data_IF_759310410237
#
_entry.id   IF_759310410237
#
_cell.length_a   1.000
_cell.length_b   1.000
_cell.length_c   1.000
_cell.angle_alpha   90.00
_cell.angle_beta   90.00
_cell.angle_gamma   90.00
#
_symmetry.space_group_name_H-M   'P 1'
#
loop_
_entity.id
_entity.type
_entity.pdbx_description
1 polymer ?
#
# COMPACT_ATOMS: atom_id res chain seq x y z
N UNK A 1 -3.25 32.28 14.25
CA UNK A 1 -2.50 30.89 14.37
C UNK A 1 -1.14 31.19 14.12
N UNK A 2 -0.40 31.06 14.88
CA UNK A 2 1.42 31.32 14.42
C UNK A 2 1.80 30.27 13.50
N UNK A 3 2.30 30.84 12.28
CA UNK A 3 2.91 29.98 11.20
C UNK A 3 3.85 29.30 11.43
N UNK A 4 4.55 28.15 11.11
CA UNK A 4 6.10 27.86 11.60
C UNK A 4 6.73 27.98 10.42
N UNK A 5 7.82 28.35 10.83
CA UNK A 5 8.91 29.05 9.90
C UNK A 5 9.89 28.38 9.21
N UNK A 6 10.27 27.46 10.86
CA UNK A 6 11.81 26.71 10.21
C UNK A 6 10.98 25.46 11.39
N UNK A 7 12.38 24.37 10.74
CA UNK A 7 11.96 22.99 11.37
C UNK A 7 12.04 22.91 12.74
N UNK A 8 12.69 23.30 13.62
CA UNK A 8 12.53 23.67 14.79
C UNK A 8 11.98 24.31 15.68
N UNK A 9 11.30 25.51 15.17
CA UNK A 9 10.01 25.88 15.81
C UNK A 9 8.57 24.43 15.15
N UNK A 10 9.03 23.79 13.85
CA UNK A 10 7.55 22.74 13.96
C UNK A 10 8.18 21.76 14.91
N UNK A 11 9.47 21.42 14.69
CA UNK A 11 9.55 20.23 16.33
C UNK A 11 9.26 20.40 17.40
N UNK A 12 9.60 21.77 17.69
CA UNK A 12 8.99 22.20 19.06
C UNK A 12 7.66 22.52 19.43
N UNK A 13 6.66 22.69 18.27
CA UNK A 13 5.38 22.27 18.25
C UNK A 13 5.04 20.35 18.34
N UNK A 14 5.41 20.09 17.71
CA UNK A 14 5.37 18.86 17.99
C UNK A 14 5.57 18.08 19.04
N UNK A 15 6.63 18.29 19.70
CA UNK A 15 6.86 18.01 21.26
C UNK A 15 5.75 18.36 22.21
N UNK A 16 5.79 19.58 21.88
CA UNK A 16 4.18 20.27 22.87
C UNK A 16 3.00 19.81 22.29
N UNK A 17 2.93 19.11 21.62
CA UNK A 17 1.55 18.81 21.17
C UNK A 17 1.55 17.20 21.70
N UNK A 18 2.69 16.71 21.71
CA UNK A 18 2.89 15.16 22.15
C UNK A 18 2.52 15.16 23.41
N UNK A 19 3.30 16.10 24.25
CA UNK A 19 3.19 16.83 25.84
C UNK A 19 1.79 16.70 26.26
N UNK A 20 1.00 17.55 25.56
CA UNK A 20 -0.39 17.44 25.62
C UNK A 20 -1.27 16.95 25.44
N UNK A 21 -0.97 15.48 24.66
CA UNK A 21 -1.56 14.40 24.68
C UNK A 21 -1.18 13.23 25.24
N UNK A 22 0.08 13.55 26.20
CA UNK A 22 0.36 12.57 26.94
C UNK A 22 0.22 11.15 26.89
N UNK A 23 1.21 11.46 25.77
CA UNK A 23 0.97 10.20 25.22
C UNK A 23 2.54 9.39 25.61
N UNK A 24 2.54 8.01 26.07
CA UNK A 24 3.65 7.19 26.24
C UNK A 24 4.87 7.67 26.01
N UNK A 25 6.28 7.05 26.80
CA UNK A 25 7.65 7.64 26.11
C UNK A 25 8.29 7.04 24.74
N UNK A 26 7.71 5.75 24.55
CA UNK A 26 8.48 4.97 23.95
C UNK A 26 7.71 5.48 22.29
N UNK A 27 6.41 5.49 22.07
CA UNK A 27 5.36 6.09 21.21
C UNK A 27 6.16 7.21 20.71
N UNK A 28 6.01 8.76 21.99
CA UNK A 28 6.79 10.22 21.29
C UNK A 28 7.58 10.16 20.91
N UNK A 29 8.95 8.76 21.61
CA UNK A 29 10.15 9.05 20.57
C UNK A 29 10.07 8.49 19.17
N UNK A 30 9.15 7.33 18.54
CA UNK A 30 9.00 7.15 17.25
C UNK A 30 8.61 8.26 16.79
N UNK A 31 7.39 8.94 16.95
CA UNK A 31 6.69 10.14 16.40
C UNK A 31 8.08 11.17 16.04
N UNK A 32 8.26 11.40 17.43
CA UNK A 32 9.96 12.45 16.75
C UNK A 32 10.81 11.70 15.81
N UNK A 33 11.10 10.89 15.58
CA UNK A 33 12.06 10.64 14.96
C UNK A 33 11.29 10.41 13.91
N UNK A 34 10.10 10.20 13.46
CA UNK A 34 9.61 10.39 11.82
C UNK A 34 9.79 11.69 11.48
N UNK A 35 9.26 12.33 12.43
CA UNK A 35 9.74 14.29 11.68
C UNK A 35 10.86 14.51 11.42
N UNK A 36 11.48 14.02 11.90
CA UNK A 36 13.41 14.55 12.42
C UNK A 36 13.85 13.67 11.01
N UNK A 37 13.49 12.78 10.76
CA UNK A 37 14.42 12.05 10.00
C UNK A 37 13.44 12.29 8.10
N UNK A 38 12.50 13.26 8.50
CA UNK A 38 11.80 13.45 7.04
C UNK A 38 12.49 14.44 6.13
N UNK A 39 12.58 13.90 5.12
CA UNK A 39 12.88 15.09 4.18
C UNK A 39 12.27 16.33 3.51
N UNK A 40 10.86 15.33 3.53
CA UNK A 40 9.50 16.57 3.48
C UNK A 40 9.66 17.48 4.19
N UNK A 41 9.31 19.05 3.61
CA UNK A 41 9.00 20.78 4.10
C UNK A 41 7.81 20.14 5.11
N UNK A 42 7.75 19.68 6.14
CA UNK A 42 6.39 19.12 6.49
C UNK A 42 5.82 20.80 7.69
N UNK A 43 7.18 21.25 8.11
CA UNK A 43 6.90 22.28 8.50
C UNK A 43 6.27 23.94 7.68
N UNK A 44 6.36 23.42 6.42
CA UNK A 44 4.95 24.66 6.19
C UNK A 44 3.80 24.23 6.08
N UNK A 45 3.55 23.11 6.58
CA UNK A 45 2.18 22.43 6.60
C UNK A 45 1.42 23.57 7.54
N UNK A 46 -0.30 23.96 7.56
CA UNK A 46 -0.74 24.55 8.43
C UNK A 46 -1.02 23.29 10.09
N UNK A 47 -0.48 24.00 11.24
CA UNK A 47 -0.49 23.28 12.42
C UNK A 47 -1.36 22.70 13.23
N UNK A 48 -2.68 23.03 12.29
CA UNK A 48 -3.74 22.10 12.76
C UNK A 48 -3.72 20.77 11.34
N UNK A 49 -2.71 20.33 10.08
CA UNK A 49 -2.43 19.14 9.51
C UNK A 49 -1.34 18.79 10.20
N UNK A 50 -0.57 19.21 10.84
CA UNK A 50 0.61 19.23 11.88
C UNK A 50 -0.15 17.87 12.59
N UNK A 51 -0.69 18.87 13.73
CA UNK A 51 -1.36 17.90 15.02
C UNK A 51 -2.44 16.73 14.12
N UNK A 52 -3.13 16.59 13.29
CA UNK A 52 -3.84 15.37 12.23
C UNK A 52 -2.61 14.30 12.30
N UNK A 53 -1.73 14.81 11.44
CA UNK A 53 -0.49 13.86 11.35
C UNK A 53 0.02 13.31 12.32
N UNK A 54 0.61 14.17 13.41
CA UNK A 54 0.88 13.56 14.67
C UNK A 54 -0.48 12.34 15.44
N UNK A 55 -1.57 12.63 15.27
CA UNK A 55 -2.44 11.70 16.13
C UNK A 55 -2.51 10.34 14.99
N UNK A 56 -2.38 10.76 13.59
CA UNK A 56 -2.51 9.24 12.85
C UNK A 56 -0.80 8.67 13.20
N UNK A 57 -0.19 9.06 13.31
CA UNK A 57 1.51 8.98 13.95
C UNK A 57 1.00 7.80 15.35
N UNK A 58 0.59 8.89 16.23
CA UNK A 58 0.27 8.27 17.50
C UNK A 58 -0.39 6.70 17.48
N UNK A 59 -1.38 6.65 16.64
CA UNK A 59 -2.37 5.69 16.66
C UNK A 59 -1.75 4.74 16.13
N UNK A 60 -1.02 4.94 14.75
CA UNK A 60 -0.14 4.24 14.51
C UNK A 60 0.78 2.98 15.11
N UNK A 61 1.57 3.99 15.99
CA UNK A 61 2.51 3.44 16.83
C UNK A 61 1.93 2.88 18.05
N UNK A 62 0.73 3.11 18.46
CA UNK A 62 -0.03 2.09 19.50
C UNK A 62 -0.89 0.91 18.75
N UNK A 63 -1.17 1.33 17.83
CA UNK A 63 -1.38 -0.07 17.27
C UNK A 63 -0.52 -1.55 17.42
N UNK A 64 -1.29 -2.35 18.16
CA UNK A 64 -0.33 -3.28 18.84
C UNK A 64 -1.07 -4.85 17.83
N UNK A 65 -0.21 -5.41 17.26
CA UNK A 65 -0.98 -7.03 16.09
C UNK A 65 -1.29 -7.58 17.17
N UNK A 66 -2.04 -9.03 16.93
CA UNK A 66 -2.75 -9.72 17.26
C UNK A 66 -1.42 -10.66 18.42
N UNK A 67 -0.80 -10.46 17.79
CA UNK A 67 0.96 -10.85 18.04
C UNK A 67 1.39 -9.76 19.02
N UNK A 68 1.20 -9.28 20.30
CA UNK A 68 1.51 -8.36 20.93
C UNK A 68 2.72 -8.00 20.99
N UNK A 69 4.04 -8.61 20.83
CA UNK A 69 5.34 -8.91 20.66
C UNK A 69 5.39 -7.48 19.23
N UNK A 70 4.68 -7.46 18.41
CA UNK A 70 5.25 -6.67 17.02
C UNK A 70 4.75 -5.45 17.14
N UNK A 71 5.12 -4.11 17.23
CA UNK A 71 4.93 -2.68 16.81
C UNK A 71 5.98 -2.12 15.52
N UNK A 72 5.00 -1.09 14.94
CA UNK A 72 5.30 -0.63 13.76
C UNK A 72 7.06 -0.22 13.78
N UNK A 73 8.18 -0.14 13.33
CA UNK A 73 9.44 0.42 13.34
C UNK A 73 9.35 1.73 13.04
N UNK A 74 9.38 2.70 13.63
CA UNK A 74 9.86 4.38 13.18
C UNK A 74 10.53 4.40 11.89
N UNK A 75 11.49 3.52 11.64
CA UNK A 75 12.55 3.76 10.63
C UNK A 75 11.58 2.79 9.36
N UNK A 76 10.29 2.61 9.04
CA UNK A 76 9.99 2.45 8.11
C UNK A 76 8.34 2.69 7.90
N UNK A 77 8.30 3.91 8.61
CA UNK A 77 7.46 4.84 8.30
C UNK A 77 7.79 6.12 8.08
N UNK A 78 7.59 6.84 6.93
CA UNK A 78 8.11 7.93 6.49
C UNK A 78 6.82 9.25 5.91
N UNK A 79 7.20 10.16 6.25
CA UNK A 79 6.87 11.57 5.99
C UNK A 79 6.79 11.92 4.84
N UNK A 80 6.51 11.93 3.66
CA UNK A 80 6.95 12.68 2.34
C UNK A 80 6.44 13.59 1.34
N UNK A 81 6.37 14.74 0.62
CA UNK A 81 5.78 15.05 -0.05
C UNK A 81 4.64 14.56 -0.89
N UNK A 82 3.60 15.21 -0.94
CA UNK A 82 2.56 14.40 -1.77
C UNK A 82 1.85 15.35 -2.67
N UNK A 83 1.50 15.13 -3.61
CA UNK A 83 0.68 15.90 -4.89
C UNK A 83 -0.23 17.77 -3.96
N UNK A 84 0.86 18.48 -4.80
CA UNK A 84 0.51 19.71 -3.78
C UNK A 84 1.48 19.99 -2.69
N UNK A 85 2.21 19.23 -2.85
CA UNK A 85 3.35 19.10 -1.61
C UNK A 85 3.20 19.77 -0.05
N UNK A 86 2.04 18.79 0.07
CA UNK A 86 1.94 18.29 1.30
C UNK A 86 2.03 17.24 2.00
N UNK A 87 2.60 17.11 3.46
CA UNK A 87 3.61 15.87 4.06
C UNK A 87 2.29 15.16 4.36
N UNK A 88 2.49 13.40 3.68
CA UNK A 88 1.87 12.07 4.01
C UNK A 88 2.16 11.06 4.46
N UNK A 89 2.04 10.59 5.21
CA UNK A 89 2.36 9.19 5.80
C UNK A 89 2.46 8.26 5.15
N UNK A 90 3.80 7.79 4.71
CA UNK A 90 3.83 6.15 3.90
C UNK A 90 4.18 5.30 4.97
N UNK A 91 3.98 4.18 5.05
CA UNK A 91 4.54 2.90 4.82
C UNK A 91 5.37 2.68 4.12
N UNK A 92 6.21 1.86 4.93
CA UNK A 92 7.08 0.85 3.54
C UNK A 92 6.51 -0.60 3.75
N UNK A 93 6.80 -1.14 2.37
CA UNK A 93 6.27 -2.08 2.06
C UNK A 93 6.46 -3.27 3.39
N UNK A 94 7.37 -3.57 3.74
CA UNK A 94 7.67 -4.56 4.71
C UNK A 94 6.70 -4.32 6.10
N UNK A 95 5.96 -2.91 6.22
CA UNK A 95 5.18 -3.16 6.81
C UNK A 95 3.80 -3.69 6.71
N UNK A 96 3.47 -3.58 5.36
CA UNK A 96 2.55 -4.45 4.94
C UNK A 96 2.32 -6.04 5.11
N UNK A 97 3.26 -6.38 4.91
CA UNK A 97 3.92 -7.87 5.22
C UNK A 97 3.73 -8.07 6.34
N UNK A 98 4.44 -7.15 7.51
CA UNK A 98 3.87 -7.76 8.65
C UNK A 98 2.72 -7.78 9.00
N UNK A 99 1.77 -6.99 8.49
CA UNK A 99 0.21 -6.46 8.90
C UNK A 99 -0.34 -7.78 8.29
N UNK A 100 -0.26 -8.43 7.32
CA UNK A 100 -1.00 -9.62 6.58
C UNK A 100 0.00 -10.58 6.76
N UNK A 101 0.59 -10.75 8.21
CA UNK A 101 1.45 -12.07 8.34
C UNK A 101 0.53 -12.74 8.96
N UNK A 102 -0.36 -12.72 9.82
CA UNK A 102 -1.72 -13.81 10.62
C UNK A 102 -2.55 -14.12 9.64
N UNK A 103 -2.80 -13.32 8.36
CA UNK A 103 -3.40 -14.00 6.99
C UNK A 103 -2.94 -14.96 6.25
N UNK A 104 -1.81 -14.64 5.77
CA UNK A 104 -0.36 -15.23 4.74
C UNK A 104 0.50 -15.96 5.15
N UNK A 105 0.56 -17.49 4.60
CA UNK A 105 1.80 -17.95 4.84
C UNK A 105 2.98 -17.85 4.22
N UNK A 106 2.88 -17.37 2.98
CA UNK A 106 3.75 -17.42 2.36
C UNK A 106 3.16 -15.83 1.03
N UNK A 107 4.84 -16.04 0.21
CA UNK A 107 3.84 -15.44 -1.04
C UNK A 107 4.89 -15.22 -1.98
N UNK A 108 4.81 -15.59 -3.00
CA UNK A 108 5.39 -15.70 -4.50
C UNK A 108 5.60 -14.90 -5.26
N UNK A 109 6.91 -14.33 -6.31
CA UNK A 109 6.66 -13.69 -7.00
C UNK A 109 7.35 -14.76 -8.78
N UNK A 110 6.31 -14.41 -9.72
CA UNK A 110 6.87 -15.07 -10.71
C UNK A 110 6.62 -14.02 -11.78
N UNK A 111 7.79 -13.93 -12.60
CA UNK A 111 8.03 -12.91 -14.10
C UNK A 111 7.08 -13.26 -14.67
N UNK A 112 6.30 -12.29 -15.54
CA UNK A 112 5.39 -13.03 -16.80
C UNK A 112 6.40 -12.47 -17.99
N UNK A 113 6.53 -13.48 -19.02
CA UNK A 113 7.33 -13.58 -20.70
C UNK A 113 6.60 -13.45 -21.23
N UNK A 114 6.83 -12.74 -22.53
CA UNK A 114 5.91 -12.51 -23.49
C UNK A 114 6.66 -14.21 -24.58
N UNK A 115 6.51 -14.45 -26.15
CA UNK A 115 6.66 -15.60 -26.64
C UNK A 115 8.30 -15.47 -26.95
N UNK A 116 9.09 -14.36 -26.47
CA UNK A 116 10.23 -13.80 -27.01
C UNK A 116 10.97 -14.16 -25.98
N UNK A 117 10.75 -14.68 -24.63
CA UNK A 117 11.17 -14.65 -23.37
C UNK A 117 11.27 -13.09 -22.52
N UNK A 118 10.81 -11.99 -23.17
CA UNK A 118 11.00 -10.74 -22.40
C UNK A 118 9.79 -10.64 -21.65
N UNK A 119 10.54 -9.64 -20.10
CA UNK A 119 10.00 -9.87 -19.23
C UNK A 119 8.57 -8.55 -19.72
N UNK A 120 7.41 -8.95 -19.62
CA UNK A 120 6.42 -8.07 -19.85
C UNK A 120 5.37 -7.75 -18.35
N UNK A 121 5.46 -8.45 -17.25
CA UNK A 121 4.80 -7.90 -16.27
C UNK A 121 5.30 -9.14 -15.00
N UNK A 122 4.14 -9.25 -13.92
CA UNK A 122 4.79 -10.19 -12.91
C UNK A 122 3.57 -10.68 -12.26
N UNK A 123 3.06 -11.78 -11.52
CA UNK A 123 2.42 -12.15 -11.34
C UNK A 123 3.04 -12.55 -9.53
N UNK A 124 1.71 -11.45 -8.79
CA UNK A 124 2.45 -12.02 -7.32
C UNK A 124 1.05 -13.10 -6.71
N UNK A 125 1.35 -14.60 -5.97
CA UNK A 125 0.84 -15.40 -5.76
C UNK A 125 0.58 -15.18 -4.01
N UNK A 126 -0.37 -15.35 -3.60
CA UNK A 126 -0.59 -14.65 -1.88
C UNK A 126 -1.50 -16.22 -1.96
N UNK A 127 -0.34 -16.66 -0.66
CA UNK A 127 -0.70 -18.51 -0.12
C UNK A 127 -1.04 -17.98 1.48
N UNK A 128 -2.86 -17.86 1.68
CA UNK A 128 -2.81 -17.56 3.32
C UNK A 128 -2.92 -18.79 3.56
N UNK A 129 -3.14 -18.70 5.20
CA UNK A 129 -2.84 -19.42 5.86
C UNK A 129 -3.70 -21.50 5.88
N UNK A 130 -4.71 -21.04 4.98
CA UNK A 130 -5.47 -22.35 4.99
C UNK A 130 -4.87 -23.38 3.38
N UNK A 131 -3.76 -22.28 3.21
CA UNK A 131 -2.99 -23.39 1.98
C UNK A 131 -3.38 -22.86 0.70
N UNK A 132 -5.06 -21.82 0.61
CA UNK A 132 -5.13 -21.36 -0.67
C UNK A 132 -4.24 -20.37 -1.34
N UNK A 133 -3.99 -20.59 -2.67
CA UNK A 133 -3.24 -19.81 -3.66
C UNK A 133 -4.01 -18.56 -4.56
N UNK A 134 -3.71 -17.72 -4.37
CA UNK A 134 -4.58 -16.35 -4.88
C UNK A 134 -4.01 -15.79 -5.59
N UNK A 135 -4.09 -15.74 -7.42
CA UNK A 135 -3.18 -14.95 -8.19
C UNK A 135 -3.24 -13.32 -8.34
N UNK A 136 -2.49 -12.71 -8.52
CA UNK A 136 -2.32 -11.20 -9.20
C UNK A 136 -1.58 -11.07 -9.96
N UNK A 137 -2.34 -10.84 -10.89
CA UNK A 137 -1.10 -10.17 -12.51
C UNK A 137 -1.23 -8.90 -12.47
N UNK A 138 0.06 -8.44 -13.44
CA UNK A 138 0.00 -6.70 -13.58
C UNK A 138 1.15 -6.99 -14.87
N UNK A 139 1.00 -5.98 -15.78
CA UNK A 139 2.09 -5.93 -17.13
C UNK A 139 2.44 -4.34 -16.78
N UNK A 140 4.06 -4.19 -16.92
CA UNK A 140 4.65 -3.03 -17.16
C UNK A 140 4.05 -1.92 -17.65
N UNK A 141 3.35 -2.05 -19.01
CA UNK A 141 2.83 -0.89 -19.46
C UNK A 141 1.86 -0.15 -18.85
N UNK A 142 0.95 -1.26 -18.40
CA UNK A 142 -0.38 -0.69 -17.62
C UNK A 142 0.13 0.65 -16.31
N UNK A 143 1.41 0.33 -15.76
CA UNK A 143 1.76 1.25 -15.18
C UNK A 143 2.39 2.78 -15.49
N UNK A 144 2.29 4.27 -15.27
CA UNK A 144 2.41 5.47 -15.84
C UNK A 144 3.81 5.09 -15.05
N UNK A 145 3.98 5.07 -14.05
CA UNK A 145 4.95 5.30 -12.50
C UNK A 145 6.46 4.27 -13.17
N UNK A 146 6.18 3.35 -13.95
CA UNK A 146 7.34 2.55 -13.94
C UNK A 146 8.85 3.48 -14.73
N UNK A 147 7.97 4.29 -15.56
CA UNK A 147 9.33 4.94 -16.43
C UNK A 147 10.15 6.06 -15.38
N UNK A 148 9.77 6.46 -13.97
CA UNK A 148 10.26 6.80 -13.33
C UNK A 148 11.63 6.01 -11.91
N UNK A 149 10.93 4.78 -12.06
CA UNK A 149 11.57 3.95 -11.49
C UNK A 149 13.13 3.53 -11.61
N UNK A 150 14.42 4.09 -10.63
CA UNK A 150 15.27 3.06 -11.22
C UNK A 150 15.90 1.78 -11.21
N UNK A 151 15.09 0.93 -10.06
CA UNK A 151 14.74 0.02 -10.38
C UNK A 151 13.54 -0.71 -10.65
N UNK A 152 13.17 -1.11 -11.40
CA UNK A 152 11.67 -0.89 -12.59
C UNK A 152 11.05 -2.65 -11.80
N UNK A 153 11.96 -3.81 -11.91
CA UNK A 153 11.62 -4.64 -11.30
C UNK A 153 11.32 -4.88 -10.22
N UNK A 154 12.04 -4.12 -9.17
CA UNK A 154 12.16 -3.89 -7.61
C UNK A 154 10.74 -3.54 -7.48
N UNK A 155 10.51 -2.08 -8.02
CA UNK A 155 9.19 -1.33 -7.32
C UNK A 155 8.40 -1.68 -8.00
N UNK A 156 8.10 -2.63 -9.23
CA UNK A 156 6.80 -3.32 -9.77
C UNK A 156 6.79 -4.47 -8.67
N UNK A 157 7.72 -5.17 -8.55
CA UNK A 157 7.52 -6.51 -7.13
C UNK A 157 6.96 -5.85 -5.75
N UNK A 158 7.57 -4.39 -5.40
CA UNK A 158 6.86 -4.14 -4.38
C UNK A 158 5.28 -3.64 -4.44
N UNK A 159 4.98 -3.00 -5.55
CA UNK A 159 3.96 -2.48 -6.21
C UNK A 159 2.61 -3.80 -6.12
N UNK A 160 3.10 -4.64 -7.18
CA UNK A 160 2.13 -5.56 -7.23
C UNK A 160 1.83 -6.81 -6.12
N UNK A 161 2.91 -6.53 -5.20
CA UNK A 161 2.43 -7.47 -3.74
C UNK A 161 1.83 -6.90 -2.51
N UNK A 162 1.84 -5.15 -2.80
CA UNK A 162 1.03 -4.26 -1.55
C UNK A 162 -0.57 -4.42 -2.40
N UNK A 163 -0.33 -4.36 -3.63
CA UNK A 163 -2.10 -4.51 -4.55
C UNK A 163 -2.15 -5.81 -4.20
N UNK A 164 -1.77 -7.08 -4.55
CA UNK A 164 -2.01 -8.16 -4.30
C UNK A 164 -2.43 -8.25 -2.85
N UNK A 165 -2.20 -8.16 -1.84
CA UNK A 165 -2.51 -8.34 -0.30
C UNK A 165 -3.77 -7.50 -0.12
N UNK A 166 -3.44 -6.34 -0.86
CA UNK A 166 -4.73 -4.91 -0.27
C UNK A 166 -6.57 -5.37 -1.17
N UNK A 167 -6.16 -6.34 -2.46
CA UNK A 167 -7.34 -7.05 -2.59
C UNK A 167 -7.47 -8.13 -2.24
N UNK A 168 -6.91 -9.18 -1.93
CA UNK A 168 -7.07 -10.31 -1.16
C UNK A 168 -7.78 -10.38 -0.04
N UNK A 169 -7.50 -9.42 0.75
CA UNK A 169 -8.01 -9.08 2.23
C UNK A 169 -8.21 -7.17 2.23
N UNK A 170 -9.38 -6.83 1.55
CA UNK A 170 -9.67 -5.87 1.78
C UNK A 170 -10.15 -5.26 2.82
N UNK A 171 -10.80 -5.98 3.77
CA UNK A 171 -10.93 -5.44 5.24
C UNK A 171 -9.91 -5.11 5.79
N UNK A 172 -9.01 -5.35 6.02
CA UNK A 172 -7.72 -4.85 6.48
C UNK A 172 -7.26 -3.69 5.92
N UNK A 173 -7.40 -3.15 4.95
CA UNK A 173 -6.80 -1.55 4.00
C UNK A 173 -7.84 -0.81 5.10
N UNK A 174 -9.74 -1.33 5.51
CA UNK A 174 -10.62 -0.73 6.00
C UNK A 174 -10.29 -0.17 7.45
N UNK A 175 -8.83 -0.90 8.27
CA UNK A 175 -8.74 -0.71 9.80
C UNK A 175 -7.39 -0.09 10.10
N UNK A 176 -7.37 0.40 10.34
CA UNK A 176 -6.21 0.63 11.05
C UNK A 176 -4.94 -0.19 11.81
N UNK A 177 -4.46 0.29 10.80
CA UNK A 177 -3.37 1.60 10.74
C UNK A 177 -3.10 1.96 9.04
N UNK A 178 -3.93 0.87 8.25
CA UNK A 178 -3.66 1.08 6.39
C UNK A 178 -5.04 2.22 6.50
N UNK A 179 -5.72 2.35 6.69
CA UNK A 179 -6.43 3.13 6.37
C UNK A 179 -6.36 4.82 7.06
N UNK A 180 -5.53 4.99 7.56
CA UNK A 180 -4.81 5.98 8.65
C UNK A 180 -3.43 6.78 7.72
N UNK A 181 -2.74 5.92 6.29
CA UNK A 181 -1.36 6.00 5.52
C UNK A 181 -2.18 6.54 4.16
N UNK A 182 -1.39 7.42 3.14
CA UNK A 182 -1.30 6.76 1.89
C UNK A 182 -0.56 5.98 1.13
N UNK A 183 -0.85 4.96 0.47
CA UNK A 183 -0.03 3.91 0.00
C UNK A 183 0.18 4.52 -1.20
N UNK A 184 1.49 5.26 -1.35
CA UNK A 184 2.53 5.45 -2.32
C UNK A 184 4.03 4.73 -1.84
N UNK A 185 4.70 4.27 -3.13
CA UNK A 185 6.09 3.95 -2.71
C UNK A 185 6.75 4.78 -2.51
N UNK A 186 8.03 5.47 -1.57
CA UNK A 186 8.51 5.98 -1.19
C UNK A 186 10.16 6.03 -2.36
N UNK A 187 10.30 5.13 -2.64
CA UNK A 187 11.38 5.08 -4.48
C UNK A 187 10.22 5.42 -5.41
N UNK A 188 9.15 6.15 -5.27
CA UNK A 188 8.23 6.70 -6.72
C UNK A 188 9.14 8.01 -6.47
N UNK A 189 9.45 8.68 -5.64
CA UNK A 189 9.70 10.01 -5.55
C UNK A 189 11.44 10.10 -5.09
N UNK A 190 12.38 10.75 -5.82
CA UNK A 190 13.54 10.68 -5.72
C UNK A 190 14.60 11.00 -4.71
N UNK A 191 15.49 9.89 -4.35
CA UNK A 191 16.53 10.63 -3.31
C UNK A 191 17.72 10.50 -3.43
N UNK A 192 18.15 10.96 -4.36
CA UNK A 192 20.33 10.93 -4.55
C UNK A 192 20.82 10.27 -3.56
N UNK A 193 20.66 9.95 -2.26
CA UNK A 193 21.79 9.61 -1.74
C UNK A 193 21.49 8.22 -0.95
N UNK A 194 20.39 7.43 -1.19
CA UNK A 194 20.08 5.90 -0.34
C UNK A 194 21.55 5.24 -1.08
N UNK A 195 22.06 4.30 -0.21
CA UNK A 195 22.51 3.02 -0.59
C UNK A 195 21.81 1.78 -1.16
N UNK A 196 22.32 1.40 -1.99
CA UNK A 196 21.59 0.17 -2.64
C UNK A 196 21.02 -0.73 -2.08
N UNK A 197 19.10 -0.86 -1.50
CA UNK A 197 19.00 -1.88 -0.79
C UNK A 197 18.53 -3.33 -1.39
N UNK A 198 19.19 -4.30 -0.94
CA UNK A 198 18.46 -5.46 -1.39
C UNK A 198 18.16 -6.23 -2.81
N UNK A 199 18.69 -6.93 -3.38
CA UNK A 199 18.33 -7.39 -4.74
C UNK A 199 17.31 -8.34 -4.88
N UNK A 200 16.99 -8.51 -5.97
CA UNK A 200 15.60 -9.15 -6.50
C UNK A 200 15.41 -10.46 -5.46
N UNK A 201 16.63 -11.27 -5.72
CA UNK A 201 16.80 -12.61 -4.90
C UNK A 201 16.31 -12.36 -4.04
N UNK A 202 16.56 -11.69 -2.63
CA UNK A 202 16.50 -11.63 -1.20
C UNK A 202 15.60 -11.19 -1.29
N UNK A 203 13.86 -11.03 -1.80
CA UNK A 203 12.50 -10.37 -2.09
C UNK A 203 11.94 -11.88 -2.48
N UNK A 204 12.97 -12.33 -3.64
CA UNK A 204 12.18 -13.56 -3.85
C UNK A 204 12.49 -15.27 -3.03
N UNK A 205 13.07 -14.70 -1.98
CA UNK A 205 13.73 -15.68 -0.77
C UNK A 205 12.89 -15.36 0.63
N UNK A 206 12.13 -14.27 0.47
CA UNK A 206 11.83 -14.06 2.15
C UNK A 206 10.26 -14.81 2.36
N UNK A 207 10.40 -16.05 2.58
CA UNK A 207 9.49 -16.73 3.85
C UNK A 207 9.56 -16.35 4.73
N UNK A 208 7.90 -15.56 5.14
CA UNK A 208 7.23 -15.59 6.38
C UNK A 208 7.56 -16.82 7.40
N UNK A 209 8.53 -16.82 7.59
CA UNK A 209 8.86 -18.20 8.48
C UNK A 209 8.98 -16.79 10.13
N UNK A 210 8.22 -17.02 11.19
CA UNK A 210 8.66 -16.05 12.66
C UNK A 210 10.04 -17.03 12.50
N UNK A 211 11.17 -16.07 12.55
CA UNK A 211 12.52 -17.11 13.05
C UNK A 211 12.80 -16.95 14.72
N UNK A 212 12.39 -18.10 15.66
CA UNK A 212 12.83 -17.75 17.16
C UNK A 212 13.86 -17.14 17.26
N UNK A 213 14.23 -15.87 17.55
CA UNK A 213 15.16 -15.64 18.04
C UNK A 213 15.72 -15.98 19.18
N UNK A 214 16.95 -16.94 18.74
CA UNK A 214 17.54 -17.81 20.08
C UNK A 214 18.75 -16.58 20.23
N UNK A 215 18.25 -16.56 21.82
CA UNK A 215 19.17 -15.54 22.38
C UNK A 215 20.45 -16.50 22.78
N UNK A 216 21.59 -16.47 22.44
CA UNK A 216 22.82 -16.32 22.99
C UNK A 216 23.85 -15.57 24.11
N UNK A 217 23.40 -16.53 25.84
CA UNK A 217 23.78 -15.55 26.48
C UNK A 217 25.37 -16.42 26.38
N UNK A 218 26.00 -15.55 27.09
CA UNK A 218 27.93 -15.58 26.52
C UNK A 218 28.06 -16.53 27.64
N UNK A 219 29.32 -17.53 26.80
CA UNK A 219 30.53 -18.16 27.67
C UNK A 219 30.69 -18.99 28.37
N UNK A 220 31.03 -20.55 27.90
CA UNK A 220 32.16 -20.91 28.35
C UNK A 220 33.17 -21.97 27.09
N UNK A 221 34.09 -21.72 27.29
CA UNK A 221 35.43 -22.33 26.69
C UNK A 221 35.45 -23.47 27.10
N UNK A 222 35.63 -24.68 25.95
CA UNK A 222 36.25 -25.76 25.78
C UNK A 222 36.72 -25.89 24.26
N UNK A 223 38.18 -26.01 23.77
CA UNK A 223 38.56 -26.71 22.87
C UNK A 223 38.37 -27.95 22.52
N UNK A 224 38.50 -28.17 20.81
CA UNK A 224 39.12 -29.36 20.23
C UNK A 224 38.14 -29.52 18.82
N UNK A 225 39.26 -29.26 17.99
CA UNK A 225 39.01 -29.85 16.79
C UNK A 225 40.69 -30.63 16.87
N UNK A 226 41.25 -31.89 15.93
CA UNK A 226 41.07 -31.80 14.34
C UNK A 226 40.27 -33.36 13.62
N UNK A 227 39.87 -33.24 12.48
CA UNK A 227 40.77 -33.96 11.57
C UNK A 227 39.44 -34.26 10.44
N UNK A 228 40.12 -33.16 9.37
CA UNK A 228 39.47 -34.56 7.58
C UNK A 228 38.70 -35.41 7.31
N UNK A 229 38.57 -35.71 6.43
CA UNK A 229 38.71 -35.50 4.70
C UNK A 229 38.19 -36.01 4.18
N UNK A 230 37.89 -35.37 2.77
CA UNK A 230 37.77 -35.66 1.25
C UNK A 230 36.61 -36.28 0.88
N UNK A 231 36.69 -36.81 -0.08
CA UNK A 231 36.59 -36.52 -1.38
C UNK A 231 35.86 -37.41 -2.68
N UNK A 232 35.46 -36.90 -3.77
CA UNK A 232 34.86 -37.74 -4.87
C UNK A 232 33.55 -38.13 -6.18
N UNK A 233 33.15 -36.62 -6.85
CA UNK A 233 32.86 -37.27 -7.80
C UNK A 233 33.86 -38.24 -8.52
N UNK A 234 33.41 -38.59 -9.92
CA UNK A 234 32.39 -38.05 -10.93
C UNK A 234 32.14 -39.36 -11.88
N UNK A 235 30.84 -39.31 -12.65
CA UNK A 235 31.05 -39.28 -14.74
C UNK A 235 29.81 -40.43 -14.95
N UNK A 236 29.38 -39.41 -16.24
CA UNK A 236 28.81 -40.30 -17.45
C UNK A 236 27.95 -41.10 -17.71
N UNK A 237 26.89 -40.88 -18.36
CA UNK A 237 26.75 -40.34 -19.88
C UNK A 237 24.93 -40.18 -20.27
N UNK A 238 25.33 -39.12 -21.21
CA UNK A 238 24.52 -39.43 -22.76
C UNK A 238 23.73 -40.11 -23.18
N UNK A 239 22.37 -40.15 -23.35
CA UNK A 239 21.97 -40.41 -25.05
C UNK A 239 20.82 -39.66 -25.32
N UNK A 240 21.20 -39.35 -26.88
CA UNK A 240 20.25 -38.84 -28.02
C UNK A 240 19.17 -39.91 -28.16
N UNK A 241 18.14 -38.72 -28.38
CA UNK A 241 17.53 -38.59 -29.80
C UNK A 241 16.16 -38.34 -30.39
N UNK A 242 15.75 -37.35 -31.32
CA UNK A 242 15.26 -37.29 -32.85
C UNK A 242 13.51 -36.91 -32.74
N UNK A 243 13.02 -35.86 -33.01
CA UNK A 243 12.29 -35.85 -34.24
C UNK A 243 11.09 -36.38 -34.35
N UNK A 244 10.06 -35.28 -34.75
CA UNK A 244 9.11 -35.20 -36.02
C UNK A 244 8.90 -33.62 -35.90
N UNK A 245 8.61 -33.71 -37.16
CA UNK A 245 7.60 -32.11 -37.89
C UNK A 245 6.48 -32.82 -38.51
N UNK A 246 5.34 -31.81 -38.28
CA UNK A 246 4.36 -31.82 -39.56
C UNK A 246 4.06 -30.04 -39.49
N UNK A 247 3.56 -30.18 -40.62
CA UNK A 247 3.07 -28.68 -41.22
C UNK A 247 1.87 -29.17 -41.36
N UNK A 248 1.23 -27.99 -41.43
CA UNK A 248 -0.34 -27.77 -42.68
C UNK A 248 -1.40 -25.99 -41.70
N UNK A 249 -1.38 -25.13 -42.31
CA UNK A 249 -1.65 -24.37 -43.28
C UNK A 249 -3.27 -24.29 -42.77
N UNK A 250 -4.03 -23.21 -42.63
CA UNK A 250 -4.38 -21.70 -43.47
C UNK A 250 -5.41 -21.43 -42.93
N UNK A 251 -5.37 -19.85 -42.80
CA UNK A 251 -6.50 -19.41 -42.50
C UNK A 251 -6.67 -17.41 -43.19
N UNK A 252 -7.07 -17.23 -43.79
CA UNK A 252 -6.62 -15.38 -44.40
C UNK A 252 -6.93 -14.39 -43.36
N UNK A 253 -6.52 -13.16 -44.03
CA UNK A 253 -6.39 -11.83 -44.04
C UNK A 253 -7.58 -11.48 -43.54
N UNK A 254 -7.56 -10.66 -42.51
CA UNK A 254 -7.43 -8.74 -42.32
C UNK A 254 -8.44 -8.28 -42.92
N UNK A 255 -9.25 -7.69 -42.19
CA UNK A 255 -9.93 -7.00 -42.02
C UNK A 255 -9.03 -5.05 -41.77
N UNK A 256 -9.11 -5.00 -43.53
CA UNK A 256 -8.65 -3.80 -43.74
C UNK A 256 -10.17 -3.04 -43.99
N UNK A 257 -10.61 -2.29 -43.65
CA UNK A 257 -11.66 -1.37 -44.00
C UNK A 257 -12.29 -0.55 -42.71
N UNK A 258 -11.37 0.38 -41.75
CA UNK A 258 -11.93 1.21 -41.28
C UNK A 258 -10.76 2.47 -40.36
N UNK A 259 -10.18 2.72 -40.99
CA UNK A 259 -9.01 3.82 -40.77
C UNK A 259 -10.47 5.16 -40.62
N UNK A 260 -10.19 6.17 -39.77
CA UNK A 260 -10.86 7.39 -39.76
C UNK A 260 -11.94 7.60 -38.33
N UNK A 261 -11.29 6.60 -37.36
CA UNK A 261 -12.05 7.43 -36.19
C UNK A 261 -10.90 8.62 -35.09
N UNK A 262 -10.77 9.38 -34.51
CA UNK A 262 -9.79 10.11 -33.42
C UNK A 262 -9.56 8.77 -32.19
N UNK A 263 -8.32 8.71 -32.16
CA UNK A 263 -8.32 7.91 -30.40
C UNK A 263 -9.25 8.69 -29.76
N UNK A 264 -10.41 7.61 -28.75
CA UNK A 264 -10.97 8.31 -28.10
C UNK A 264 -10.27 8.49 -26.94
N UNK A 265 -10.80 9.27 -25.63
CA UNK A 265 -10.65 10.29 -24.59
C UNK A 265 -10.03 8.85 -23.82
N UNK A 266 -9.51 8.76 -23.06
CA UNK A 266 -9.09 7.69 -22.03
C UNK A 266 -10.24 6.96 -21.54
N UNK A 267 -10.00 5.26 -21.83
CA UNK A 267 -11.40 4.75 -21.37
C UNK A 267 -11.22 4.07 -19.90
N UNK A 268 -9.92 4.57 -19.72
CA UNK A 268 -9.29 4.43 -18.01
C UNK A 268 -10.38 4.84 -17.03
N UNK A 269 -10.50 6.74 -17.09
CA UNK A 269 -11.38 7.24 -16.11
C UNK A 269 -12.38 7.23 -16.32
N UNK A 270 -13.66 6.84 -17.33
CA UNK A 270 -14.62 6.65 -16.83
C UNK A 270 -15.20 5.48 -16.44
N UNK A 271 -13.98 4.35 -16.39
CA UNK A 271 -14.46 2.92 -15.41
C UNK A 271 -14.29 3.47 -13.75
N UNK A 272 -13.54 3.90 -13.21
CA UNK A 272 -13.18 4.59 -12.08
C UNK A 272 -14.59 5.30 -12.01
N UNK A 273 -14.87 6.49 -12.69
CA UNK A 273 -15.57 7.68 -12.14
C UNK A 273 -17.34 6.93 -11.91
N UNK A 274 -17.26 5.25 -12.84
CA UNK A 274 -18.33 4.87 -12.94
C UNK A 274 -18.55 4.18 -11.68
N UNK A 275 -17.54 3.32 -10.79
CA UNK A 275 -17.83 3.28 -9.79
C UNK A 275 -17.85 3.37 -8.85
N UNK A 276 -17.24 4.69 -8.65
CA UNK A 276 -17.68 5.65 -7.61
C UNK A 276 -19.23 6.22 -7.77
N UNK A 277 -19.69 6.56 -8.83
CA UNK A 277 -20.86 7.21 -9.27
C UNK A 277 -21.88 5.77 -8.65
N UNK A 278 -21.72 4.43 -8.96
CA UNK A 278 -22.70 3.59 -8.57
C UNK A 278 -22.42 4.00 -6.97
N UNK A 279 -21.42 3.50 -5.83
CA UNK A 279 -21.01 3.40 -4.91
C UNK A 279 -21.84 5.10 -4.19
N UNK A 280 -21.91 5.57 -4.58
CA UNK A 280 -22.69 7.00 -4.41
C UNK A 280 -24.29 6.65 -4.23
N UNK A 281 -24.70 6.11 -5.26
CA UNK A 281 -26.24 5.46 -5.20
C UNK A 281 -26.62 4.90 -4.28
N UNK A 282 -25.78 3.40 -3.60
CA UNK A 282 -26.08 2.68 -3.29
C UNK A 282 -25.89 3.17 -1.63
N UNK A 283 -24.91 4.12 -1.52
CA UNK A 283 -25.07 5.22 0.09
C UNK A 283 -25.82 5.79 0.23
N UNK A 284 -26.59 6.47 -1.13
CA UNK A 284 -27.15 7.43 -0.93
C UNK A 284 -28.56 6.81 -0.66
N UNK A 285 -29.01 5.86 -1.18
CA UNK A 285 -30.38 5.15 -0.84
C UNK A 285 -29.91 4.26 0.69
N UNK A 286 -28.72 3.73 1.41
CA UNK A 286 -28.76 3.24 2.78
C UNK A 286 -28.83 4.48 3.68
N UNK A 287 -28.39 6.14 3.34
CA UNK A 287 -28.57 7.08 4.42
C UNK A 287 -29.88 7.29 4.17
N UNK A 288 -31.21 7.09 3.49
CA UNK A 288 -32.19 7.99 3.05
C UNK A 288 -32.94 6.71 3.82
N UNK A 289 -32.69 5.63 3.36
CA UNK A 289 -33.41 4.30 4.53
C UNK A 289 -33.14 4.98 5.87
N UNK A 290 -32.14 5.61 6.44
CA UNK A 290 -31.82 5.81 7.59
C UNK A 290 -32.69 6.78 8.66
N UNK A 291 -32.63 8.54 7.60
CA UNK A 291 -32.87 9.54 7.93
C UNK A 291 -33.98 9.98 7.26
N UNK A 292 -34.18 9.45 6.23
CA UNK A 292 -35.40 10.01 4.94
C UNK A 292 -34.95 10.41 3.85
N UNK A 293 -35.39 10.20 2.85
CA UNK A 293 -35.23 11.07 1.35
C UNK A 293 -34.74 12.41 1.28
N UNK A 294 -35.75 12.96 1.56
CA UNK A 294 -35.17 14.75 1.75
C UNK A 294 -34.45 15.15 2.73
N UNK A 295 -34.30 14.71 3.58
CA UNK A 295 -32.86 15.32 4.84
C UNK A 295 -31.75 14.36 4.11
N UNK A 296 -31.19 13.37 3.81
CA UNK A 296 -30.37 12.87 2.64
C UNK A 296 -30.15 13.73 1.66
N UNK A 297 -31.15 13.56 0.78
CA UNK A 297 -30.95 14.71 -0.42
C UNK A 297 -29.99 15.93 0.10
N UNK A 298 -31.05 16.55 1.17
CA UNK A 298 -30.26 17.96 1.42
C UNK A 298 -28.98 18.15 1.99
N UNK A 299 -28.22 17.16 2.92
CA UNK A 299 -27.34 16.79 3.38
C UNK A 299 -26.34 16.73 2.17
N UNK A 300 -26.62 15.61 1.33
CA UNK A 300 -25.62 15.41 -0.11
C UNK A 300 -25.50 16.34 0.18
N UNK A 301 -26.68 17.36 -0.67
CA UNK A 301 -26.42 18.49 -1.67
C UNK A 301 -25.50 19.67 -0.78
N UNK A 302 -25.69 19.66 0.80
CA UNK A 302 -24.64 20.57 1.35
C UNK A 302 -23.37 20.34 1.10
N UNK A 303 -22.88 18.70 1.21
CA UNK A 303 -21.75 18.50 1.03
C UNK A 303 -21.24 18.83 -0.18
N UNK A 304 -21.83 18.66 -1.22
CA UNK A 304 -21.22 19.22 -2.52
C UNK A 304 -21.09 20.50 -2.71
N UNK A 305 -22.16 21.75 -1.76
CA UNK A 305 -22.18 22.95 -2.17
C UNK A 305 -20.79 23.54 -1.25
N UNK A 306 -20.62 22.55 -0.46
CA UNK A 306 -18.99 23.06 0.56
C UNK A 306 -17.91 22.53 -0.37
N UNK A 307 -18.27 21.76 -1.50
CA UNK A 307 -16.68 21.26 -2.26
C UNK A 307 -16.83 22.54 -3.62
N UNK A 308 -17.69 23.29 -3.45
CA UNK A 308 -17.74 24.26 -4.42
C UNK A 308 -18.58 23.71 -6.12
N UNK A 309 -19.06 22.54 -6.21
CA UNK A 309 -19.94 22.18 -6.87
C UNK A 309 -21.30 22.42 -6.85
N UNK A 310 -22.41 22.52 -7.68
CA UNK A 310 -23.75 22.35 -8.02
C UNK A 310 -23.95 20.96 -7.74
N UNK A 311 -23.68 19.87 -8.46
CA UNK A 311 -24.10 18.66 -8.55
C UNK A 311 -22.42 17.53 -8.21
N UNK A 312 -23.14 16.22 -7.55
CA UNK A 312 -22.30 15.04 -7.53
C UNK A 312 -21.29 15.05 -8.98
N UNK A 313 -22.05 14.98 -10.07
CA UNK A 313 -21.00 14.43 -11.23
C UNK A 313 -20.30 15.77 -11.41
N UNK A 314 -20.30 16.92 -11.45
CA UNK A 314 -19.27 18.00 -11.57
C UNK A 314 -18.04 18.16 -10.35
N UNK A 315 -17.96 17.21 -9.14
CA UNK A 315 -16.59 16.92 -8.89
C UNK A 315 -15.72 16.25 -9.29
N UNK A 316 -14.43 16.30 -9.11
CA UNK A 316 -13.49 15.48 -9.37
C UNK A 316 -13.55 14.37 -8.59
N UNK A 317 -12.44 13.31 -9.04
CA UNK A 317 -12.91 12.12 -8.30
C UNK A 317 -12.27 11.94 -6.79
N UNK A 318 -11.58 12.88 -6.76
CA UNK A 318 -10.78 12.87 -5.03
C UNK A 318 -12.78 13.64 -3.98
N UNK A 319 -12.75 14.43 -4.64
CA UNK A 319 -14.10 15.33 -4.03
C UNK A 319 -14.99 14.28 -3.62
N UNK A 320 -15.51 13.26 -5.04
CA UNK A 320 -16.55 12.47 -4.86
C UNK A 320 -16.37 11.46 -3.50
N UNK A 321 -15.17 10.86 -3.52
CA UNK A 321 -14.92 10.30 -2.60
C UNK A 321 -14.89 11.03 -1.32
N UNK A 322 -14.30 12.03 -1.22
CA UNK A 322 -14.82 12.99 0.52
C UNK A 322 -15.92 12.65 0.61
N UNK A 323 -16.76 13.13 -0.36
CA UNK A 323 -18.33 13.17 -0.16
C UNK A 323 -18.67 11.91 0.52
N UNK A 324 -18.53 10.87 -0.33
CA UNK A 324 -18.73 8.95 0.03
C UNK A 324 -18.14 8.89 1.42
N UNK A 325 -17.14 9.29 1.64
CA UNK A 325 -16.71 8.92 3.39
C UNK A 325 -17.15 10.06 4.29
N UNK A 326 -17.87 11.50 3.65
CA UNK A 326 -18.55 11.98 5.04
C UNK A 326 -20.04 11.22 4.88
N UNK A 327 -20.98 10.63 4.29
CA UNK A 327 -21.91 9.90 3.85
C UNK A 327 -21.66 8.54 4.92
N UNK A 328 -20.88 7.91 4.84
CA UNK A 328 -20.40 6.45 5.19
C UNK A 328 -20.30 7.02 7.05
N UNK A 329 -19.58 8.34 7.30
CA UNK A 329 -19.18 8.67 8.49
C UNK A 329 -21.01 8.77 9.15
N UNK A 330 -21.42 9.17 8.76
CA UNK A 330 -23.17 9.65 9.32
C UNK A 330 -23.77 8.03 9.36
N UNK A 331 -23.91 7.58 7.91
CA UNK A 331 -24.43 6.17 8.40
C UNK A 331 -24.34 5.76 9.84
N UNK A 332 -22.46 5.35 10.02
CA UNK A 332 -22.11 4.86 10.90
C UNK A 332 -22.26 5.52 12.14
N UNK A 333 -22.63 6.79 12.37
CA UNK A 333 -23.33 7.40 13.71
C UNK A 333 -24.73 6.61 13.62
N UNK A 334 -25.46 7.14 13.02
CA UNK A 334 -26.83 6.75 12.97
C UNK A 334 -26.70 5.29 13.24
N UNK A 335 -26.04 4.24 13.00
CA UNK A 335 -26.06 3.03 13.28
C UNK A 335 -25.85 2.77 14.78
N UNK A 336 -24.43 3.51 15.13
CA UNK A 336 -24.67 2.85 16.67
C UNK A 336 -25.51 3.96 17.84
N UNK A 337 -26.56 4.82 17.56
CA UNK A 337 -27.53 5.27 18.35
C UNK A 337 -28.31 4.72 18.02
N UNK A 338 -29.25 3.99 16.95
CA UNK A 338 -30.17 2.85 17.01
C UNK A 338 -29.92 1.43 17.96
N UNK A 339 -28.27 1.01 17.74
CA UNK A 339 -28.09 0.31 18.83
C UNK A 339 -27.78 -0.17 19.75
N UNK A 340 -27.36 1.12 20.35
CA UNK A 340 -27.49 1.21 21.75
C UNK A 340 -28.45 1.47 22.60
N UNK A 341 -30.29 1.58 21.90
CA UNK A 341 -31.25 1.74 22.45
C UNK A 341 -31.65 0.26 23.36
N UNK A 342 -31.07 -0.75 23.25
CA UNK A 342 -31.55 -2.21 23.83
C UNK A 342 -30.76 -2.64 24.92
N UNK A 343 -30.31 -1.97 26.08
CA UNK A 343 -29.10 -2.20 27.68
C UNK A 343 -30.18 -1.68 28.47
#
# INVERSE_FOLDING_TARGET
MTKLTTKEEGLAFVRQTLNKAKVADDVRGKVISVFVTSTSPWWFAPPDYIEFLINQLITLFTYKFEDERMSIPHNLVYLMAADKGMPSILLHWRVYLTLYSPYVKRWELETIKDSEGRPIGMVAIIIDKDGEAWRWERYYDNLQLTSRWKNKELMFAKTILKEALAIRFPFLNLLPPLSLVETYDPDDLDDNSRTPVASVSQIMSASVHPEPVQYALPKHVSSNTPVQSTQNTPNVSQHNNTNHQTQRKSAPEIVKNLADVQPPETKKEKGAEADITREAQDKYKELSELIGEEEAKKMITGMINKMGAERFIDLDIHKKRAVLSMINGVISANRKEKGGSNE
#
